data_IF_338341739572
#
_entry.id   IF_338341739572
#
_cell.length_a   1.000
_cell.length_b   1.000
_cell.length_c   1.000
_cell.angle_alpha   90.00
_cell.angle_beta   90.00
_cell.angle_gamma   90.00
#
_symmetry.space_group_name_H-M   'P 1'
#
loop_
_entity.id
_entity.type
_entity.pdbx_description
1 polymer ?
#
# COMPACT_ATOMS: atom_id res chain seq x y z
N UNK A 1 -4.60 6.71 27.98
CA UNK A 1 -4.41 6.95 26.65
C UNK A 1 -3.58 7.79 25.99
N UNK A 2 -2.73 8.49 26.46
CA UNK A 2 -1.58 8.98 26.05
C UNK A 2 -0.77 7.79 25.66
N UNK A 3 -0.41 6.96 25.98
CA UNK A 3 0.48 5.55 25.68
C UNK A 3 0.11 5.27 24.29
N UNK A 4 -1.74 5.09 24.30
CA UNK A 4 -1.88 4.19 22.90
C UNK A 4 -1.67 5.30 22.04
N UNK A 5 -1.66 6.74 21.79
CA UNK A 5 -1.19 7.29 21.04
C UNK A 5 0.21 7.53 20.57
N UNK A 6 0.81 7.32 21.72
CA UNK A 6 2.46 7.59 21.18
C UNK A 6 2.62 6.39 20.50
N UNK A 7 2.41 4.83 20.90
CA UNK A 7 2.16 3.66 20.22
C UNK A 7 1.35 3.97 19.42
N UNK A 8 0.59 4.12 18.84
CA UNK A 8 -0.09 4.35 17.47
C UNK A 8 0.74 5.11 16.24
N UNK A 9 1.33 6.14 16.94
CA UNK A 9 2.03 7.06 15.77
C UNK A 9 2.98 6.75 15.42
N UNK A 10 3.83 6.26 16.60
CA UNK A 10 5.31 5.50 16.21
C UNK A 10 5.18 4.21 15.44
N UNK A 11 3.77 3.63 15.30
CA UNK A 11 4.03 2.48 14.25
C UNK A 11 3.13 2.89 13.39
N UNK A 12 2.84 4.08 12.92
CA UNK A 12 2.08 4.48 11.83
C UNK A 12 3.30 5.04 10.72
N UNK A 13 3.87 5.96 11.57
CA UNK A 13 5.39 6.33 10.68
C UNK A 13 6.58 5.38 10.73
N UNK A 14 6.16 4.07 11.03
CA UNK A 14 7.41 3.22 10.72
C UNK A 14 6.44 2.59 9.64
N UNK A 15 5.32 2.45 9.29
CA UNK A 15 4.51 2.21 8.35
C UNK A 15 4.66 3.10 6.91
N UNK A 16 4.71 4.55 7.10
CA UNK A 16 4.48 5.22 6.46
C UNK A 16 6.05 5.60 5.78
N UNK A 17 7.35 4.77 6.68
CA UNK A 17 8.75 5.37 6.12
C UNK A 17 8.72 3.78 5.10
N UNK A 18 8.07 2.77 5.61
CA UNK A 18 7.86 1.54 5.12
C UNK A 18 7.27 1.64 3.83
N UNK A 19 5.89 2.17 3.73
CA UNK A 19 5.13 2.67 2.57
C UNK A 19 5.83 3.51 1.33
N UNK A 20 6.59 4.45 1.99
CA UNK A 20 7.66 5.76 1.14
C UNK A 20 8.72 4.78 0.41
N UNK A 21 9.17 3.97 1.02
CA UNK A 21 10.65 3.00 0.16
C UNK A 21 10.13 1.95 -0.75
N UNK A 22 8.87 1.14 -0.51
CA UNK A 22 8.03 0.81 -1.98
C UNK A 22 8.39 1.69 -2.65
N UNK A 23 7.65 2.60 -2.44
CA UNK A 23 6.59 3.46 -3.56
C UNK A 23 7.79 3.51 -4.42
N UNK A 24 8.94 4.63 -3.68
CA UNK A 24 10.36 4.45 -4.53
C UNK A 24 11.08 3.43 -5.18
N UNK A 25 11.00 2.07 -4.48
CA UNK A 25 11.40 1.03 -5.82
C UNK A 25 10.27 0.73 -6.06
N UNK A 26 9.01 0.85 -6.26
CA UNK A 26 7.89 0.52 -7.74
C UNK A 26 7.64 1.38 -8.61
N UNK A 27 8.03 2.94 -7.81
CA UNK A 27 8.60 3.80 -9.30
C UNK A 27 9.54 3.24 -9.83
N UNK A 28 11.04 3.28 -9.34
CA UNK A 28 11.75 2.55 -10.19
C UNK A 28 11.65 1.31 -11.44
N UNK A 29 10.78 0.19 -10.45
CA UNK A 29 10.45 -0.67 -11.38
C UNK A 29 9.80 -0.43 -12.52
N UNK A 30 8.70 0.77 -12.29
CA UNK A 30 7.68 1.03 -13.31
C UNK A 30 8.31 1.87 -14.55
N UNK A 31 9.42 2.50 -14.36
CA UNK A 31 10.34 3.36 -15.12
C UNK A 31 11.24 2.50 -15.93
N UNK A 32 11.68 0.98 -15.12
CA UNK A 32 12.58 0.12 -15.79
C UNK A 32 11.92 -0.41 -16.88
N UNK A 33 10.68 -1.09 -16.32
CA UNK A 33 9.78 -1.91 -17.06
C UNK A 33 8.94 -1.01 -18.46
N UNK A 34 8.71 0.57 -18.25
CA UNK A 34 8.35 1.38 -19.20
C UNK A 34 9.41 1.45 -20.28
N UNK A 35 10.99 1.54 -20.46
CA UNK A 35 11.81 1.58 -21.18
C UNK A 35 11.72 0.08 -22.18
N UNK A 36 10.95 -0.72 -22.05
CA UNK A 36 11.36 -2.19 -22.55
C UNK A 36 10.12 -1.67 -23.89
N UNK A 37 10.63 -2.12 -25.02
CA UNK A 37 9.52 -1.45 -26.24
C UNK A 37 9.06 -2.98 -25.92
N UNK A 38 8.02 -2.92 -25.87
CA UNK A 38 6.57 -4.09 -25.89
C UNK A 38 6.32 -3.75 -27.42
N UNK A 39 5.51 -4.84 -28.25
CA UNK A 39 5.39 -4.78 -29.60
C UNK A 39 3.44 -4.35 -29.34
N UNK A 40 2.77 -4.67 -28.17
CA UNK A 40 1.56 -4.33 -27.38
C UNK A 40 1.71 -3.01 -26.60
N UNK A 41 1.18 -1.65 -27.00
CA UNK A 41 1.12 -1.00 -26.00
C UNK A 41 0.03 -1.45 -24.64
N UNK A 42 -1.21 -1.74 -25.65
CA UNK A 42 -2.15 -1.83 -24.57
C UNK A 42 -1.28 -3.53 -23.34
N UNK A 43 -0.89 -3.79 -23.57
CA UNK A 43 -0.50 -5.33 -22.69
C UNK A 43 0.57 -4.86 -22.04
N UNK A 44 1.48 -3.89 -22.51
CA UNK A 44 2.54 -2.92 -21.37
C UNK A 44 2.13 -2.36 -20.72
N UNK A 45 0.79 -1.13 -20.84
CA UNK A 45 0.03 -1.02 -19.53
C UNK A 45 -0.93 -1.58 -18.32
N UNK A 46 -1.37 -2.65 -19.17
CA UNK A 46 -2.00 -3.48 -17.86
C UNK A 46 -1.13 -4.21 -17.34
N UNK A 47 0.23 -4.46 -17.81
CA UNK A 47 1.08 -5.47 -17.19
C UNK A 47 1.69 -4.91 -15.93
N UNK A 48 2.18 -3.11 -16.53
CA UNK A 48 2.67 -2.21 -15.70
C UNK A 48 2.10 -2.02 -14.00
N UNK A 49 0.26 -1.75 -14.80
CA UNK A 49 -0.46 -1.44 -13.80
C UNK A 49 -0.60 -2.54 -12.79
N UNK A 50 -0.75 -3.73 -13.06
CA UNK A 50 -0.94 -5.22 -12.49
C UNK A 50 0.18 -5.21 -11.95
N UNK A 51 1.60 -5.14 -12.01
CA UNK A 51 2.75 -5.21 -11.41
C UNK A 51 2.78 -4.27 -10.34
N UNK A 52 2.36 -3.00 -10.64
CA UNK A 52 2.46 -2.18 -9.63
C UNK A 52 1.36 -2.10 -7.92
N UNK A 53 0.13 -2.77 -8.49
CA UNK A 53 -0.63 -2.95 -7.64
C UNK A 53 -0.17 -4.01 -6.66
N UNK A 54 0.43 -5.33 -7.56
CA UNK A 54 0.83 -6.72 -6.74
C UNK A 54 2.09 -6.16 -6.03
N UNK A 55 2.62 -5.18 -6.18
CA UNK A 55 3.71 -4.41 -5.25
C UNK A 55 3.18 -3.97 -4.02
N UNK A 56 2.33 -2.92 -4.59
CA UNK A 56 1.70 -2.28 -3.03
C UNK A 56 0.98 -3.28 -2.46
N UNK A 57 -0.11 -4.50 -2.85
CA UNK A 57 -0.59 -5.49 -2.22
C UNK A 57 0.33 -6.00 -1.47
N UNK A 58 2.03 -6.37 -1.31
CA UNK A 58 2.24 -6.84 -0.79
C UNK A 58 3.26 -5.80 0.83
N UNK A 59 3.27 -4.33 -0.31
CA UNK A 59 3.21 -3.06 0.96
C UNK A 59 2.41 -3.14 2.23
N UNK A 60 1.29 -3.48 1.67
CA UNK A 60 -0.28 -3.33 2.48
C UNK A 60 -0.36 -4.30 3.75
N UNK A 61 0.43 -5.79 3.04
CA UNK A 61 0.36 -6.83 3.71
C UNK A 61 1.36 -6.75 4.90
N UNK A 62 2.44 -6.56 4.43
CA UNK A 62 3.85 -6.09 5.39
C UNK A 62 3.33 -5.10 6.48
N UNK A 63 2.62 -3.89 6.41
CA UNK A 63 2.37 -2.99 7.12
C UNK A 63 1.11 -3.30 8.09
N UNK A 64 0.22 -4.37 7.52
CA UNK A 64 -0.55 -4.86 8.10
C UNK A 64 -0.08 -5.80 9.62
N UNK A 65 1.09 -6.71 9.19
CA UNK A 65 2.20 -7.41 9.69
C UNK A 65 2.71 -6.70 10.73
N UNK A 66 3.23 -5.42 10.94
CA UNK A 66 3.89 -4.49 11.58
C UNK A 66 3.03 -4.38 13.01
N UNK A 67 1.11 -3.93 12.64
CA UNK A 67 0.46 -3.64 13.65
C UNK A 67 0.16 -4.74 13.88
N UNK A 68 0.10 -6.20 13.30
CA UNK A 68 -0.20 -7.35 14.82
C UNK A 68 1.09 -7.43 15.68
N UNK A 69 2.59 -7.40 14.91
CA UNK A 69 3.66 -7.27 15.94
C UNK A 69 3.05 -5.86 17.09
N UNK A 70 3.00 -4.87 16.72
CA UNK A 70 2.73 -3.68 17.79
C UNK A 70 1.53 -4.36 18.48
N UNK A 71 0.53 -5.04 18.45
CA UNK A 71 -0.62 -5.54 19.25
C UNK A 71 -0.33 -6.58 20.33
N UNK A 72 0.69 -7.71 19.50
CA UNK A 72 1.36 -8.53 20.21
C UNK A 72 2.27 -7.88 21.50
N UNK A 73 3.22 -6.93 21.19
CA UNK A 73 4.43 -6.71 22.17
C UNK A 73 2.81 -5.51 23.66
N UNK A 74 1.95 -4.96 22.87
CA UNK A 74 0.88 -4.08 23.96
C UNK A 74 0.03 -4.62 24.85
N UNK A 75 -0.18 -6.35 24.65
CA UNK A 75 -1.25 -7.05 24.68
C UNK A 75 -2.71 -6.53 24.19
N UNK A 76 -2.96 -6.20 23.24
CA UNK A 76 -4.13 -5.46 22.71
C UNK A 76 -5.46 -6.42 22.53
N UNK A 77 -5.57 -7.44 22.47
CA UNK A 77 -6.06 -8.50 22.01
C UNK A 77 -5.83 -9.50 23.59
N UNK A 78 -7.19 -10.81 23.94
CA UNK A 78 -6.77 -11.97 24.51
C UNK A 78 -5.96 -13.04 24.21
N UNK A 79 -5.30 -13.87 24.81
CA UNK A 79 -4.42 -15.05 24.62
C UNK A 79 -4.98 -15.59 23.62
N UNK A 80 -4.31 -16.01 22.66
CA UNK A 80 -4.95 -17.09 21.61
C UNK A 80 -5.68 -16.14 20.51
N UNK A 81 -6.16 -15.12 20.38
CA UNK A 81 -6.64 -14.20 19.18
C UNK A 81 -5.28 -14.15 17.87
N UNK A 82 -6.28 -14.42 16.52
CA UNK A 82 -5.66 -13.85 15.37
C UNK A 82 -5.12 -12.86 15.39
N UNK A 83 -3.89 -12.22 16.17
CA UNK A 83 -3.54 -10.48 15.95
C UNK A 83 -2.97 -10.50 14.28
N UNK A 84 -3.03 -10.86 13.63
CA UNK A 84 -2.41 -10.95 11.97
C UNK A 84 -3.70 -10.48 11.51
N UNK A 85 -4.63 -11.37 11.62
CA UNK A 85 -6.30 -11.16 10.72
C UNK A 85 -7.39 -9.92 11.59
N UNK A 86 -6.66 -9.96 13.31
CA UNK A 86 -7.37 -8.73 13.84
C UNK A 86 -6.94 -7.47 13.02
N UNK A 87 -5.23 -7.54 13.23
CA UNK A 87 -4.81 -6.25 12.62
C UNK A 87 -4.67 -6.13 11.24
N UNK A 88 -5.27 -7.05 10.43
CA UNK A 88 -5.82 -7.19 9.08
C UNK A 88 -6.83 -6.42 8.40
N UNK A 89 -8.27 -7.10 9.58
CA UNK A 89 -9.49 -6.88 9.67
C UNK A 89 -9.49 -4.76 9.82
N UNK A 90 -8.96 -4.45 11.01
CA UNK A 90 -8.38 -2.78 11.19
C UNK A 90 -8.18 -2.18 10.04
N UNK A 91 -6.89 -2.77 9.64
CA UNK A 91 -5.64 -2.09 8.54
C UNK A 91 -6.51 -1.76 6.86
N UNK A 92 -7.31 -2.80 7.17
CA UNK A 92 -8.33 -2.54 6.13
C UNK A 92 -9.36 -1.94 5.97
N UNK A 93 -10.17 -1.51 6.55
CA UNK A 93 -11.33 -0.41 7.64
C UNK A 93 -12.31 -1.82 7.23
N UNK A 94 -12.22 -3.41 7.37
CA UNK A 94 -13.16 -3.95 7.16
C UNK A 94 -14.04 -4.14 8.30
N UNK A 95 -13.57 -4.00 9.56
CA UNK A 95 -14.14 -3.98 11.03
C UNK A 95 -15.26 -5.09 10.96
N UNK A 96 -15.03 -6.10 10.53
CA UNK A 96 -16.04 -7.02 11.32
C UNK A 96 -16.81 -7.86 12.53
N UNK A 97 -15.48 -6.76 13.47
CA UNK A 97 -16.39 -6.78 14.83
C UNK A 97 -16.26 -7.99 15.75
N UNK A 98 -16.16 -9.25 14.71
CA UNK A 98 -15.73 -10.45 15.47
C UNK A 98 -14.52 -10.77 16.44
N UNK A 99 -13.36 -9.81 16.34
CA UNK A 99 -12.26 -9.68 17.41
C UNK A 99 -12.64 -7.92 17.79
N UNK A 100 -11.96 -7.53 19.25
CA UNK A 100 -12.50 -6.60 19.45
C UNK A 100 -11.21 -5.98 20.66
N UNK A 101 -10.80 -5.31 20.71
CA UNK A 101 -9.52 -4.98 21.78
C UNK A 101 -10.36 -4.70 22.82
N UNK A 102 -9.22 -5.01 24.09
CA UNK A 102 -9.74 -4.92 25.32
C UNK A 102 -9.54 -3.72 25.41
N UNK A 103 -10.56 -2.99 26.52
CA UNK A 103 -11.03 -1.74 26.90
C UNK A 103 -9.98 -1.15 26.87
N UNK A 104 -8.92 -1.25 27.74
CA UNK A 104 -8.04 -0.45 28.26
C UNK A 104 -6.87 -0.36 26.67
N UNK A 105 -7.41 -0.83 25.65
CA UNK A 105 -6.15 -0.31 24.46
C UNK A 105 -7.16 -0.29 23.01
N UNK A 106 -8.65 0.23 23.16
CA UNK A 106 -9.27 0.35 22.23
C UNK A 106 -9.15 1.12 21.41
N UNK A 107 -8.24 2.36 21.46
CA UNK A 107 -8.01 3.56 20.62
C UNK A 107 -7.07 2.64 19.27
N UNK A 108 -6.32 1.24 19.60
CA UNK A 108 -5.46 0.78 18.91
C UNK A 108 -6.21 0.45 17.64
N UNK A 109 -7.23 0.03 17.28
CA UNK A 109 -7.60 -0.27 16.61
C UNK A 109 -8.32 0.58 15.42
N UNK A 110 -8.83 1.73 15.97
CA UNK A 110 -9.12 3.02 15.16
C UNK A 110 -7.74 3.72 14.46
N UNK A 111 -7.09 3.73 15.29
CA UNK A 111 -5.93 4.43 14.65
C UNK A 111 -4.96 3.29 13.23
N UNK A 112 -5.13 1.97 13.66
CA UNK A 112 -4.95 0.67 12.53
C UNK A 112 -5.24 1.49 11.33
N UNK A 113 -6.93 1.48 11.23
CA UNK A 113 -7.87 1.75 10.30
C UNK A 113 -7.25 3.03 9.74
N UNK A 114 -7.11 4.50 10.60
CA UNK A 114 -6.42 5.60 10.14
C UNK A 114 -5.25 5.48 9.14
N UNK A 115 -4.47 4.33 10.00
CA UNK A 115 -3.08 4.69 9.08
C UNK A 115 -3.54 3.52 7.82
N UNK A 116 -4.20 2.70 7.74
CA UNK A 116 -4.51 2.00 6.66
C UNK A 116 -4.81 2.22 5.45
N UNK A 117 -6.22 3.28 6.00
CA UNK A 117 -6.71 4.23 4.88
C UNK A 117 -6.04 5.34 4.59
N UNK A 118 -5.13 6.04 4.81
CA UNK A 118 -3.89 6.75 4.72
C UNK A 118 -3.24 6.40 3.56
N UNK A 119 -2.63 4.86 3.98
CA UNK A 119 -1.62 4.57 2.65
C UNK A 119 -2.22 3.92 1.79
N UNK A 120 -3.83 3.39 1.67
CA UNK A 120 -4.63 3.57 0.77
C UNK A 120 -4.60 4.29 -0.37
N UNK A 121 -4.69 5.57 0.48
CA UNK A 121 -5.09 6.71 -0.11
C UNK A 121 -3.84 6.76 -1.21
N UNK A 122 -2.54 7.12 -0.21
CA UNK A 122 -1.40 7.03 -1.62
C UNK A 122 -0.91 6.24 -1.83
N UNK A 123 -1.20 4.82 -2.21
CA UNK A 123 -1.25 3.73 -3.08
C UNK A 123 -2.23 3.94 -4.41
N UNK A 124 -3.38 4.28 -3.90
CA UNK A 124 -4.24 5.15 -5.39
C UNK A 124 -3.70 6.40 -5.99
N UNK A 125 -3.15 7.53 -5.60
CA UNK A 125 -2.59 8.46 -6.02
C UNK A 125 -1.44 7.77 -6.80
N UNK A 126 -0.47 7.24 -5.99
CA UNK A 126 0.84 6.66 -6.88
C UNK A 126 0.60 5.53 -8.20
N UNK A 127 -0.85 4.60 -8.40
CA UNK A 127 -1.48 3.81 -9.15
C UNK A 127 -1.95 5.03 -10.35
N UNK A 128 -2.66 5.89 -10.11
CA UNK A 128 -3.08 7.52 -10.77
C UNK A 128 -1.84 7.66 -11.61
N UNK A 129 -0.82 8.07 -10.73
CA UNK A 129 0.45 8.94 -11.61
C UNK A 129 1.24 7.47 -12.17
N UNK A 130 1.33 5.99 -12.08
CA UNK A 130 1.78 5.43 -13.20
C UNK A 130 0.95 5.25 -14.02
N UNK A 131 -0.35 5.45 -13.78
CA UNK A 131 -0.89 5.30 -15.25
C UNK A 131 -0.96 6.30 -16.22
N UNK A 132 -1.31 7.73 -15.97
CA UNK A 132 -0.71 8.96 -16.53
C UNK A 132 0.43 8.63 -17.49
N UNK A 133 1.46 8.43 -16.47
CA UNK A 133 2.81 8.73 -17.13
C UNK A 133 3.26 7.34 -18.15
N UNK A 134 2.30 6.64 -17.89
CA UNK A 134 2.58 5.32 -19.04
C UNK A 134 1.62 5.62 -20.17
N UNK A 135 0.49 5.95 -20.01
CA UNK A 135 -0.31 6.55 -21.09
C UNK A 135 0.62 8.15 -21.99
N UNK A 136 0.76 8.74 -21.13
CA UNK A 136 2.07 9.74 -22.20
C UNK A 136 2.64 9.25 -22.88
N UNK A 137 3.45 7.87 -22.22
CA UNK A 137 4.88 7.81 -22.60
C UNK A 137 4.56 6.61 -24.32
N UNK A 138 3.13 6.35 -23.99
CA UNK A 138 2.85 5.43 -25.12
C UNK A 138 2.84 6.16 -26.05
N UNK A 139 1.64 7.32 -25.76
CA UNK A 139 1.34 8.78 -27.05
C UNK A 139 2.30 8.61 -27.84
N UNK A 140 3.53 9.20 -27.21
CA UNK A 140 4.86 9.64 -27.49
C UNK A 140 5.61 8.87 -28.98
N UNK A 141 5.93 7.65 -28.49
CA UNK A 141 6.01 6.90 -29.01
C UNK A 141 5.15 6.49 -30.70
N UNK A 142 4.14 6.61 -30.13
CA UNK A 142 3.21 6.58 -31.33
C UNK A 142 3.21 7.93 -32.52
N UNK A 143 3.30 8.93 -31.82
CA UNK A 143 3.63 9.57 -33.12
C UNK A 143 5.14 10.50 -33.05
N UNK A 144 6.08 9.27 -32.31
CA UNK A 144 7.52 9.12 -33.67
C UNK A 144 7.41 8.34 -34.45
N UNK A 145 6.68 7.13 -34.56
CA UNK A 145 6.36 6.56 -35.44
C UNK A 145 6.03 6.55 -36.51
N UNK A 146 4.87 7.18 -36.72
CA UNK A 146 4.28 8.32 -37.31
C UNK A 146 5.02 9.24 -38.48
N UNK A 147 6.00 9.96 -37.64
CA UNK A 147 7.08 10.99 -38.84
C UNK A 147 7.87 10.34 -39.15
N UNK A 148 8.14 9.20 -38.38
CA UNK A 148 9.23 8.57 -39.47
C UNK A 148 8.74 7.88 -40.60
N UNK A 149 7.48 7.04 -40.76
CA UNK A 149 7.39 6.87 -42.12
C UNK A 149 6.58 7.89 -42.99
N UNK A 150 6.92 9.00 -42.84
CA UNK A 150 6.92 10.19 -43.82
C UNK A 150 7.70 10.23 -44.50
#
# INVERSE_FOLDING_TARGET
MALQFVVGTIVSLVNIMIHALVTVGAIGIARSAGLRHMEWPRLHLMAVMAATAAVLMVAHTLESVVWSAAYLMVGVAPAGTDLVYFAFVNYTTLGYGDITPIQARQLLGPMTAMNGILLFGWSTAMLFEVLRKTVEHLAAINASACNSAE
#
